data_IF_377322003332
#
_entry.id   IF_377322003332
#
_cell.length_a   1.000
_cell.length_b   1.000
_cell.length_c   1.000
_cell.angle_alpha   90.00
_cell.angle_beta   90.00
_cell.angle_gamma   90.00
#
_symmetry.space_group_name_H-M   'P 1'
#
loop_
_entity.id
_entity.type
_entity.pdbx_description
1 polymer ?
#
# COMPACT_ATOMS: atom_id res chain seq x y z
N UNK A 1 -15.21 -8.08 -37.90
CA UNK A 1 -13.85 -7.77 -37.40
C UNK A 1 -13.97 -6.78 -36.02
N UNK A 2 -13.89 -7.74 -34.90
CA UNK A 2 -14.38 -6.74 -33.76
C UNK A 2 -12.85 -7.14 -33.26
N UNK A 3 -12.60 -5.70 -33.11
CA UNK A 3 -11.45 -4.64 -32.60
C UNK A 3 -11.55 -4.92 -31.02
N UNK A 4 -10.35 -6.05 -30.58
CA UNK A 4 -10.46 -5.75 -29.25
C UNK A 4 -9.33 -4.87 -28.76
N UNK A 5 -9.87 -4.22 -27.72
CA UNK A 5 -9.55 -2.55 -27.46
C UNK A 5 -8.57 -3.17 -26.75
N UNK A 6 -7.38 -2.35 -27.00
CA UNK A 6 -5.95 -2.70 -26.28
C UNK A 6 -6.13 -1.79 -24.81
N UNK A 7 -5.89 -3.05 -23.95
CA UNK A 7 -6.47 -2.83 -22.53
C UNK A 7 -5.12 -2.43 -21.82
N UNK A 8 -5.10 -1.29 -20.38
CA UNK A 8 -3.99 -0.87 -19.81
C UNK A 8 -4.40 -1.72 -18.35
N UNK A 9 -3.47 -2.32 -17.63
CA UNK A 9 -3.60 -2.53 -16.47
C UNK A 9 -2.44 -1.95 -15.55
N UNK A 10 -2.77 -1.27 -14.41
CA UNK A 10 -1.53 -0.58 -13.43
C UNK A 10 -1.67 -0.60 -11.96
N UNK A 11 -1.57 -2.22 -11.82
CA UNK A 11 -1.54 -2.81 -10.18
C UNK A 11 -0.39 -2.53 -9.41
N UNK A 12 -0.63 -1.88 -8.48
CA UNK A 12 0.09 -1.41 -7.26
C UNK A 12 1.27 -0.95 -8.19
N UNK A 13 1.35 -0.05 -8.88
CA UNK A 13 2.33 0.65 -9.52
C UNK A 13 2.32 2.07 -9.28
N UNK A 14 1.13 2.85 -9.36
CA UNK A 14 1.27 4.39 -9.86
C UNK A 14 2.01 5.51 -8.62
N UNK A 15 1.87 4.79 -7.21
CA UNK A 15 2.33 5.38 -6.37
C UNK A 15 3.82 5.35 -6.54
N UNK A 16 4.37 4.61 -7.47
CA UNK A 16 5.88 4.25 -7.64
C UNK A 16 6.33 5.58 -8.53
N UNK A 17 5.67 5.76 -9.46
CA UNK A 17 5.70 7.07 -10.37
C UNK A 17 5.92 8.17 -9.83
N UNK A 18 6.77 9.39 -9.80
CA UNK A 18 7.01 10.21 -8.82
C UNK A 18 5.80 11.66 -9.70
N UNK A 19 5.22 11.70 -11.12
CA UNK A 19 4.61 12.61 -11.88
C UNK A 19 3.46 11.29 -12.19
N UNK A 20 2.64 11.33 -11.37
CA UNK A 20 1.23 10.08 -11.48
C UNK A 20 0.40 10.89 -12.70
N UNK A 21 0.31 11.71 -12.99
CA UNK A 21 -1.06 12.74 -13.80
C UNK A 21 0.34 12.20 -15.45
N UNK A 22 1.29 12.93 -15.17
CA UNK A 22 2.25 12.32 -16.74
C UNK A 22 1.55 10.87 -17.34
N UNK A 23 1.86 9.99 -16.21
CA UNK A 23 1.35 8.49 -16.44
C UNK A 23 -0.11 8.03 -17.06
N UNK A 24 -0.40 9.01 -16.33
CA UNK A 24 -2.10 8.63 -16.94
C UNK A 24 -2.18 9.02 -17.74
N UNK A 25 -1.59 10.36 -18.68
CA UNK A 25 -1.63 10.81 -19.69
C UNK A 25 -0.65 9.81 -20.74
N UNK A 26 -0.15 8.84 -20.59
CA UNK A 26 0.53 8.14 -21.43
C UNK A 26 0.01 6.70 -21.14
N UNK A 27 -0.90 6.22 -19.89
CA UNK A 27 -1.86 4.97 -20.41
C UNK A 27 -3.10 5.33 -21.26
N UNK A 28 -3.65 7.11 -20.89
CA UNK A 28 -4.46 7.14 -22.10
C UNK A 28 -4.04 7.31 -23.54
N UNK A 29 -2.96 7.68 -23.55
CA UNK A 29 -2.51 7.91 -25.36
C UNK A 29 -2.10 6.48 -25.85
N UNK A 30 -2.00 5.68 -25.08
CA UNK A 30 -1.70 4.20 -25.79
C UNK A 30 -2.76 3.36 -26.04
N UNK A 31 -3.89 3.75 -25.33
CA UNK A 31 -5.25 3.36 -24.94
C UNK A 31 -6.41 3.87 -26.93
N UNK A 32 -6.73 2.48 -27.46
CA UNK A 32 -7.66 2.99 -28.56
C UNK A 32 -9.04 3.16 -28.10
N UNK A 33 -9.73 3.92 -28.93
CA UNK A 33 -11.42 4.08 -28.84
C UNK A 33 -11.66 2.37 -28.48
N UNK A 34 -12.80 2.45 -27.32
CA UNK A 34 -12.66 1.48 -26.61
C UNK A 34 -12.30 0.43 -25.66
N UNK A 35 -10.66 1.25 -25.59
CA UNK A 35 -9.89 0.66 -24.65
C UNK A 35 -10.62 0.32 -23.34
N UNK A 36 -9.90 -0.60 -22.45
CA UNK A 36 -10.18 0.11 -20.98
C UNK A 36 -8.90 0.12 -20.34
N UNK A 37 -8.78 1.09 -18.65
CA UNK A 37 -7.93 0.93 -18.03
C UNK A 37 -8.70 0.61 -16.49
N UNK A 38 -7.53 0.20 -16.44
CA UNK A 38 -8.05 -0.97 -14.42
C UNK A 38 -6.34 -0.40 -13.67
N UNK A 39 -6.61 0.76 -13.13
CA UNK A 39 -5.58 1.33 -12.20
C UNK A 39 -5.74 0.77 -10.49
N UNK A 40 -5.05 -0.60 -9.89
CA UNK A 40 -5.49 -0.86 -8.79
C UNK A 40 -4.53 0.36 -7.59
N UNK A 41 -4.74 0.06 -6.96
CA UNK A 41 -4.15 0.80 -5.75
C UNK A 41 -4.96 0.79 -4.30
N UNK A 42 -4.10 1.00 -3.35
CA UNK A 42 -4.42 0.94 -1.87
C UNK A 42 -5.12 2.20 -1.30
N UNK A 43 -6.63 1.63 -0.50
CA UNK A 43 -6.62 2.80 0.31
C UNK A 43 -5.99 3.30 1.30
N UNK A 44 -6.29 4.72 1.97
CA UNK A 44 -5.28 5.35 2.76
C UNK A 44 -4.88 4.61 4.15
N UNK A 45 -5.71 3.95 4.71
CA UNK A 45 -5.75 3.46 5.95
C UNK A 45 -4.78 1.67 5.78
N UNK A 46 -4.64 1.15 4.53
CA UNK A 46 -4.24 -0.21 4.32
C UNK A 46 -2.63 0.19 4.98
N UNK A 47 -2.74 -1.04 5.91
CA UNK A 47 -1.66 -1.49 7.03
C UNK A 47 -1.54 -0.55 8.02
N UNK A 48 -2.44 1.12 7.97
CA UNK A 48 -2.41 1.77 8.65
C UNK A 48 -1.58 1.01 10.69
N UNK A 49 -2.50 0.13 10.93
CA UNK A 49 -1.68 -0.09 12.20
C UNK A 49 -0.32 -0.68 12.07
N UNK A 50 0.18 -1.56 11.17
CA UNK A 50 1.18 -1.82 11.06
C UNK A 50 2.56 -0.63 10.83
N UNK A 51 2.11 0.47 10.12
CA UNK A 51 3.09 1.30 9.85
C UNK A 51 2.90 2.00 11.60
N UNK A 52 1.96 2.58 12.08
CA UNK A 52 1.94 3.10 13.20
C UNK A 52 2.36 2.44 14.73
N UNK A 53 2.73 1.05 14.58
CA UNK A 53 3.38 0.48 15.71
C UNK A 53 5.08 0.26 14.77
N UNK A 54 5.07 0.16 13.97
CA UNK A 54 6.57 0.38 12.83
C UNK A 54 7.06 1.68 13.93
N UNK A 55 6.49 3.09 13.42
CA UNK A 55 6.71 4.29 13.89
C UNK A 55 7.17 4.57 15.57
N UNK A 56 5.95 4.20 16.33
CA UNK A 56 6.45 4.10 17.61
C UNK A 56 7.66 2.85 18.21
N UNK A 57 8.22 1.81 17.81
CA UNK A 57 8.87 1.08 17.46
C UNK A 57 10.11 1.13 17.55
N UNK A 58 10.28 2.15 16.17
CA UNK A 58 11.01 2.87 15.52
C UNK A 58 11.72 3.98 16.78
N UNK A 59 11.13 4.79 16.62
CA UNK A 59 11.26 5.79 17.87
C UNK A 59 11.91 5.35 18.86
N UNK A 60 10.99 4.19 19.64
CA UNK A 60 11.29 3.81 20.89
C UNK A 60 13.36 2.97 20.73
N UNK A 61 12.96 2.86 19.95
CA UNK A 61 14.29 2.23 19.56
C UNK A 61 15.71 3.12 18.89
N UNK A 62 15.23 4.51 19.16
CA UNK A 62 16.07 5.80 18.44
C UNK A 62 16.54 6.06 16.83
N UNK A 63 15.23 5.59 16.44
CA UNK A 63 15.66 5.40 14.92
C UNK A 63 14.35 6.32 14.46
N UNK A 64 14.54 7.05 13.12
CA UNK A 64 13.62 8.04 12.40
C UNK A 64 12.76 7.11 11.72
N UNK A 65 11.54 7.11 11.48
CA UNK A 65 10.52 6.49 10.63
C UNK A 65 10.38 7.27 9.03
N UNK A 66 10.55 5.95 8.55
CA UNK A 66 10.53 6.30 6.74
C UNK A 66 9.41 6.91 6.35
N UNK A 67 8.87 7.56 5.47
CA UNK A 67 8.14 8.08 4.67
C UNK A 67 7.31 6.71 3.75
N UNK A 68 6.25 6.30 3.30
CA UNK A 68 5.69 5.33 2.69
C UNK A 68 5.62 5.90 1.42
N UNK A 69 6.08 5.22 0.77
CA UNK A 69 5.74 5.60 -1.07
C UNK A 69 4.51 5.14 -1.55
N UNK A 70 3.59 4.17 -0.49
CA UNK A 70 2.08 3.45 -0.84
C UNK A 70 1.63 4.77 -0.82
N UNK A 71 1.90 6.00 0.10
CA UNK A 71 0.79 6.74 0.10
C UNK A 71 1.42 8.14 -0.84
N UNK A 72 1.69 7.85 -1.36
CA UNK A 72 1.32 8.86 -2.78
C UNK A 72 0.75 8.46 -3.92
N UNK A 73 -0.19 7.66 -3.96
CA UNK A 73 -0.76 7.37 -4.66
C UNK A 73 -1.99 6.57 -3.84
N UNK A 74 -3.56 6.85 -3.82
CA UNK A 74 -4.64 5.78 -3.01
C UNK A 74 -6.19 6.13 -3.57
N UNK A 75 -6.82 5.30 -3.17
CA UNK A 75 -7.80 5.25 -3.78
C UNK A 75 -8.71 6.58 -3.46
N UNK A 76 -8.49 7.26 -2.78
CA UNK A 76 -8.80 9.26 -2.49
C UNK A 76 -8.16 10.12 -3.67
N UNK A 77 -7.32 9.47 -4.19
CA UNK A 77 -6.94 10.06 -5.57
C UNK A 77 -7.52 9.78 -6.85
N UNK A 78 -9.27 9.65 -6.56
CA UNK A 78 -10.02 9.74 -7.61
C UNK A 78 -10.23 10.97 -8.47
N UNK A 79 -10.31 12.23 -8.09
CA UNK A 79 -10.06 13.67 -8.41
C UNK A 79 -8.90 13.49 -9.45
N UNK A 80 -7.49 13.04 -9.27
CA UNK A 80 -6.67 13.25 -10.18
C UNK A 80 -6.79 12.37 -11.29
N UNK A 81 -7.06 11.20 -11.19
CA UNK A 81 -7.60 9.99 -12.07
C UNK A 81 -8.52 10.83 -13.26
N UNK A 82 -9.82 10.81 -12.53
CA UNK A 82 -10.88 11.62 -13.06
C UNK A 82 -10.60 13.61 -14.47
N UNK A 83 -9.22 13.78 -13.82
CA UNK A 83 -8.30 14.64 -14.90
C UNK A 83 -8.24 14.04 -16.04
N UNK A 84 -7.93 12.81 -16.08
CA UNK A 84 -7.53 12.21 -17.05
C UNK A 84 -8.54 11.05 -18.12
N UNK A 85 -9.65 10.63 -17.22
CA UNK A 85 -10.27 9.35 -17.52
C UNK A 85 -11.45 9.98 -17.04
N UNK A 86 -11.82 11.02 -17.50
CA UNK A 86 -13.57 11.40 -16.85
C UNK A 86 -14.62 10.92 -16.26
N UNK A 87 -14.71 9.85 -16.92
CA UNK A 87 -15.67 8.83 -16.83
C UNK A 87 -15.30 7.64 -15.62
N UNK A 88 -13.91 7.69 -15.35
CA UNK A 88 -13.47 6.85 -14.10
C UNK A 88 -13.94 7.06 -12.85
N UNK A 89 -14.58 5.47 -12.23
CA UNK A 89 -14.94 4.69 -11.56
C UNK A 89 -13.99 4.21 -10.17
N UNK A 90 -14.53 4.09 -8.85
CA UNK A 90 -13.78 3.72 -7.96
C UNK A 90 -14.36 2.88 -7.82
N UNK A 91 -13.66 1.79 -7.12
CA UNK A 91 -14.16 0.40 -6.57
C UNK A 91 -13.44 0.01 -5.70
N UNK A 92 -14.10 -0.52 -4.40
CA UNK A 92 -13.26 -0.36 -3.18
C UNK A 92 -13.40 -1.76 -2.74
N UNK A 93 -12.73 -2.43 -2.40
CA UNK A 93 -12.71 -3.97 -1.44
C UNK A 93 -11.99 -3.58 0.05
N UNK A 94 -12.92 -3.77 0.81
CA UNK A 94 -12.66 -3.67 1.98
C UNK A 94 -11.98 -5.14 2.85
N UNK A 95 -11.38 -5.00 3.09
CA UNK A 95 -10.43 -6.62 3.88
C UNK A 95 -9.53 -5.64 4.84
N UNK A 96 -9.26 -6.67 6.09
CA UNK A 96 -8.23 -7.13 6.47
C UNK A 96 -7.04 -8.17 6.90
N UNK A 97 -5.94 -8.34 7.09
CA UNK A 97 -5.30 -9.17 7.53
C UNK A 97 -5.62 -9.68 9.12
N UNK A 98 -5.84 -10.87 9.86
CA UNK A 98 -6.75 -11.29 10.47
C UNK A 98 -5.20 -12.21 11.17
N UNK A 99 -4.39 -11.86 12.44
CA UNK A 99 -3.49 -12.93 12.96
C UNK A 99 -3.66 -13.00 14.04
N UNK A 100 -4.04 -14.57 14.46
CA UNK A 100 -4.73 -14.85 15.80
C UNK A 100 -3.32 -14.91 16.63
N UNK A 101 -2.32 -15.24 15.71
CA UNK A 101 -0.59 -15.35 16.64
C UNK A 101 0.32 -14.40 16.21
N UNK A 102 1.13 -14.24 17.08
CA UNK A 102 2.44 -12.82 16.69
C UNK A 102 3.34 -13.84 15.68
N UNK A 103 3.75 -14.98 15.71
CA UNK A 103 4.71 -14.82 14.27
C UNK A 103 4.36 -14.70 13.36
N UNK A 104 2.94 -15.31 12.18
CA UNK A 104 2.96 -15.03 11.28
C UNK A 104 2.58 -13.23 10.86
N UNK A 105 2.02 -12.71 12.03
CA UNK A 105 2.17 -11.21 12.15
C UNK A 105 3.47 -10.46 12.16
N UNK A 106 4.24 -10.72 12.65
CA UNK A 106 6.03 -10.61 12.55
C UNK A 106 6.32 -10.87 11.14
N UNK A 107 6.11 -11.93 11.16
CA UNK A 107 7.11 -12.61 9.64
C UNK A 107 6.45 -11.16 8.00
N UNK A 108 5.50 -10.80 8.23
CA UNK A 108 4.89 -10.14 7.05
C UNK A 108 5.33 -8.38 7.89
N UNK A 109 5.23 -8.19 8.95
CA UNK A 109 6.17 -7.18 9.25
C UNK A 109 7.69 -7.19 8.68
N UNK A 110 8.47 -8.40 9.05
CA UNK A 110 9.68 -8.30 8.72
C UNK A 110 10.16 -8.69 7.27
N UNK A 111 9.25 -9.06 6.48
CA UNK A 111 9.22 -8.85 4.70
C UNK A 111 9.56 -7.23 4.47
N UNK A 112 8.98 -6.79 5.01
CA UNK A 112 9.03 -5.05 4.37
C UNK A 112 9.42 -3.83 5.66
N UNK A 113 8.60 -4.03 6.64
CA UNK A 113 8.23 -2.78 7.52
C UNK A 113 9.17 -2.67 8.11
N UNK A 114 10.07 -3.35 8.84
CA UNK A 114 11.23 -3.44 9.30
C UNK A 114 11.83 -2.68 9.03
N UNK A 115 12.12 -2.06 7.69
CA UNK A 115 13.35 -1.40 7.13
C UNK A 115 12.32 -0.02 6.82
N UNK A 116 11.38 0.47 7.28
CA UNK A 116 11.12 1.50 6.91
C UNK A 116 11.49 2.25 7.88
N UNK A 117 12.45 2.90 8.20
CA UNK A 117 13.65 3.66 8.77
C UNK A 117 14.83 4.60 8.06
N UNK A 118 15.33 5.71 8.25
CA UNK A 118 16.08 6.04 7.73
C UNK A 118 17.60 5.86 7.91
N UNK A 119 17.97 5.48 8.94
CA UNK A 119 18.75 4.74 9.42
C UNK A 119 19.41 3.67 9.13
N UNK A 120 18.61 2.85 8.03
CA UNK A 120 18.91 1.52 7.73
C UNK A 120 20.38 1.05 7.98
N UNK A 121 20.74 0.49 8.44
CA UNK A 121 21.90 -0.35 8.17
C UNK A 121 21.91 -1.64 7.09
N UNK A 122 23.04 -1.70 6.60
CA UNK A 122 23.06 -2.33 5.18
C UNK A 122 23.37 -4.16 5.57
N UNK A 123 24.04 -4.30 6.72
CA UNK A 123 24.16 -5.58 7.52
C UNK A 123 22.76 -6.05 8.02
N UNK A 124 21.77 -5.28 8.15
CA UNK A 124 20.13 -5.49 8.76
C UNK A 124 20.60 -5.37 10.72
N UNK A 125 21.36 -4.87 11.05
CA UNK A 125 21.88 -4.65 12.42
C UNK A 125 20.11 -4.42 13.20
N UNK A 126 19.39 -3.14 12.61
CA UNK A 126 18.37 -2.39 13.06
C UNK A 126 17.72 -3.67 13.32
N UNK A 127 17.46 -4.78 12.73
CA UNK A 127 15.93 -5.76 13.00
C UNK A 127 15.96 -6.40 13.83
N UNK A 128 17.65 -6.89 14.49
CA UNK A 128 17.52 -7.13 15.94
C UNK A 128 17.50 -6.13 17.03
N UNK A 129 17.19 -5.15 17.11
CA UNK A 129 16.47 -4.24 17.87
C UNK A 129 14.79 -3.73 17.52
N UNK A 130 14.44 -3.98 16.69
CA UNK A 130 13.23 -3.60 16.01
C UNK A 130 12.36 -5.05 16.34
N UNK A 131 12.39 -6.15 15.91
CA UNK A 131 11.46 -7.62 15.82
C UNK A 131 11.57 -7.89 17.64
N UNK A 132 11.91 -7.38 18.13
CA UNK A 132 11.66 -8.31 19.62
C UNK A 132 10.90 -7.07 19.97
N UNK A 133 10.95 -6.19 20.27
CA UNK A 133 9.95 -5.31 20.53
C UNK A 133 8.69 -5.46 19.87
N UNK A 134 8.28 -5.43 18.33
CA UNK A 134 7.08 -5.33 17.62
C UNK A 134 6.36 -7.28 17.90
N UNK A 135 7.52 -8.13 18.45
CA UNK A 135 6.52 -9.39 18.61
C UNK A 135 5.81 -9.38 19.82
N UNK A 136 6.83 -8.54 21.14
CA UNK A 136 6.23 -8.50 22.02
C UNK A 136 5.08 -7.02 22.55
N UNK A 137 4.74 -6.36 21.28
CA UNK A 137 3.09 -5.38 21.01
C UNK A 137 2.55 -5.92 20.62
N UNK A 138 2.96 -6.95 19.53
CA UNK A 138 1.76 -7.71 18.85
C UNK A 138 1.41 -8.71 19.51
N UNK A 139 1.33 -9.35 20.39
CA UNK A 139 1.48 -10.13 21.30
C UNK A 139 0.79 -10.04 21.89
N UNK A 140 1.14 -8.27 23.15
CA UNK A 140 0.49 -7.77 24.26
C UNK A 140 -1.26 -7.34 23.68
N UNK A 141 -1.43 -6.94 22.11
CA UNK A 141 -2.94 -6.89 21.27
C UNK A 141 -3.07 -7.96 21.31
N UNK A 142 -2.70 -9.14 21.00
CA UNK A 142 -3.39 -10.44 20.78
C UNK A 142 -3.87 -10.62 22.19
N UNK A 143 -3.12 -10.67 23.22
CA UNK A 143 -3.63 -11.41 24.39
C UNK A 143 -5.01 -10.43 24.86
N UNK A 144 -4.96 -9.08 24.34
CA UNK A 144 -5.85 -8.33 25.11
C UNK A 144 -7.26 -8.33 23.86
N UNK A 145 -6.82 -8.66 22.29
CA UNK A 145 -8.07 -8.11 22.01
C UNK A 145 -8.46 -9.42 21.27
N UNK A 146 -7.92 -10.44 21.59
CA UNK A 146 -7.89 -12.14 20.85
C UNK A 146 -7.05 -12.33 19.58
N UNK A 147 -6.83 -11.37 18.61
CA UNK A 147 -6.35 -11.32 17.59
C UNK A 147 -5.62 -9.85 17.16
N UNK A 148 -4.62 -10.04 15.85
CA UNK A 148 -3.93 -8.66 15.46
C UNK A 148 -4.30 -8.47 14.11
N UNK A 149 -5.91 -7.44 14.18
CA UNK A 149 -6.26 -7.57 12.94
C UNK A 149 -5.80 -6.21 12.28
N UNK A 150 -5.31 -6.03 10.92
CA UNK A 150 -4.86 -5.08 10.26
C UNK A 150 -5.89 -4.43 9.22
N UNK A 151 -6.26 -3.12 9.31
CA UNK A 151 -6.73 -2.89 7.50
C UNK A 151 -6.64 -3.05 6.56
N UNK A 152 -6.99 -3.55 5.62
CA UNK A 152 -6.10 -3.60 4.33
C UNK A 152 -7.03 -3.48 3.09
N UNK A 153 -7.98 -2.55 3.32
CA UNK A 153 -8.15 -1.96 2.26
C UNK A 153 -7.86 -1.47 0.50
N UNK A 154 -8.53 -1.95 -0.20
CA UNK A 154 -7.78 -1.74 -1.49
C UNK A 154 -8.43 -1.27 -2.94
N UNK A 155 -8.48 -1.53 -3.88
CA UNK A 155 -9.28 -1.30 -5.05
C UNK A 155 -8.86 -0.98 -6.38
N UNK A 156 -9.77 -0.45 -6.93
CA UNK A 156 -9.00 -0.10 -8.55
C UNK A 156 -9.93 1.17 -8.83
N UNK A 157 -9.15 1.92 -10.44
CA UNK A 157 -9.83 3.15 -11.18
C UNK A 157 -10.07 1.90 -11.83
N UNK A 158 -11.78 2.17 -12.55
CA UNK A 158 -11.59 1.63 -14.00
C UNK A 158 -12.72 2.70 -14.79
N UNK A 159 -11.81 3.04 -16.25
CA UNK A 159 -12.56 3.68 -17.32
C UNK A 159 -12.06 3.20 -18.37
N UNK A 160 -12.91 3.80 -19.36
CA UNK A 160 -12.86 3.68 -20.92
C UNK A 160 -12.16 5.02 -21.55
N UNK A 161 -11.82 4.36 -22.95
CA UNK A 161 -10.99 5.57 -23.91
C UNK A 161 -12.64 5.74 -25.15
#
# INVERSE_FOLDING_TARGET
>A
MLWVGLDVMANHMLYHVPNQEQALREMRRVLKPGGRVVMATNAVDHGQRFRELQAEVACEQGFTPSSSIAGRFTLDDLPLVQRVFANAERHVVHNAFVFPTAGPALAYYSSSLVDAITEREEDGGHRAKLLPVMEARIQAIIERDGEFRVPKAAGCFVASV
#
